data_IF_727477046613
#
_entry.id   IF_727477046613
#
_cell.length_a   1.000
_cell.length_b   1.000
_cell.length_c   1.000
_cell.angle_alpha   90.00
_cell.angle_beta   90.00
_cell.angle_gamma   90.00
#
_symmetry.space_group_name_H-M   'P 1'
#
loop_
_entity.id
_entity.type
_entity.pdbx_description
1 polymer ?
#
# COMPACT_ATOMS: atom_id res chain seq x y z
N UNK A 1 78.40 36.40 5.41
CA UNK A 1 77.95 35.17 5.91
C UNK A 1 76.55 35.25 5.80
N UNK A 2 75.99 33.89 5.21
CA UNK A 2 76.67 32.69 4.38
C UNK A 2 75.40 32.26 3.82
N UNK A 3 75.34 31.08 2.53
CA UNK A 3 74.89 30.25 1.99
C UNK A 3 73.48 30.58 1.80
N UNK A 4 72.64 29.99 0.61
CA UNK A 4 72.38 29.07 -0.69
C UNK A 4 71.98 27.61 0.03
N UNK A 5 71.03 27.55 -1.28
CA UNK A 5 70.51 26.12 -1.29
C UNK A 5 68.71 25.77 -0.74
N UNK A 6 67.51 26.37 -1.34
CA UNK A 6 67.42 24.89 -2.63
C UNK A 6 66.71 24.22 -2.42
N UNK A 7 65.49 23.91 -2.06
CA UNK A 7 64.93 22.32 -2.57
C UNK A 7 62.85 22.93 -2.84
N UNK A 8 62.79 22.82 -4.26
CA UNK A 8 62.25 22.44 -5.09
C UNK A 8 60.41 21.76 -4.90
N UNK A 9 59.83 21.89 -5.83
CA UNK A 9 58.52 21.17 -5.88
C UNK A 9 57.61 22.34 -6.74
N UNK A 10 57.86 21.91 -8.28
CA UNK A 10 56.92 21.51 -9.03
C UNK A 10 55.24 21.98 -8.68
N UNK A 11 55.19 22.68 -9.81
CA UNK A 11 55.25 23.11 -11.43
C UNK A 11 54.11 22.27 -12.30
N UNK A 12 53.37 22.34 -12.44
CA UNK A 12 52.72 21.73 -14.26
C UNK A 12 51.73 21.28 -13.62
N UNK A 13 50.43 21.75 -14.23
CA UNK A 13 49.24 20.52 -14.89
C UNK A 13 49.82 18.92 -15.31
N UNK A 14 48.85 17.83 -15.79
CA UNK A 14 48.71 17.09 -16.39
C UNK A 14 47.04 16.67 -16.45
N UNK A 15 46.44 17.21 -17.55
CA UNK A 15 45.51 16.18 -17.96
C UNK A 15 45.57 14.67 -18.06
N UNK A 16 44.44 13.40 -17.51
CA UNK A 16 45.46 12.06 -17.79
C UNK A 16 43.61 12.10 -18.46
N UNK A 17 43.52 11.84 -19.25
CA UNK A 17 42.21 10.76 -20.03
C UNK A 17 43.06 9.61 -19.81
N UNK A 18 41.84 8.77 -19.24
CA UNK A 18 42.09 6.90 -19.24
C UNK A 18 40.69 6.74 -19.71
N UNK A 19 40.36 6.00 -21.00
CA UNK A 19 39.80 5.09 -21.69
C UNK A 19 40.39 3.94 -21.15
N UNK A 20 39.76 3.30 -21.08
CA UNK A 20 39.81 1.90 -21.16
C UNK A 20 39.25 1.05 -20.26
N UNK A 21 38.43 0.14 -20.03
CA UNK A 21 38.15 -0.68 -21.26
C UNK A 21 36.98 -1.56 -21.64
N UNK A 22 36.27 -1.78 -22.71
CA UNK A 22 35.29 -2.55 -23.23
C UNK A 22 35.90 -4.11 -23.03
N UNK A 23 35.03 -4.37 -22.23
CA UNK A 23 34.87 -6.19 -22.41
C UNK A 23 33.49 -6.35 -22.67
N UNK A 24 33.70 -6.45 -24.11
CA UNK A 24 32.59 -7.00 -24.65
C UNK A 24 32.05 -8.63 -23.94
N UNK A 25 31.23 -8.80 -23.04
CA UNK A 25 30.55 -9.45 -22.84
C UNK A 25 29.38 -9.39 -23.78
N UNK A 26 29.67 -10.56 -24.78
CA UNK A 26 28.08 -10.94 -25.62
C UNK A 26 27.29 -11.64 -24.88
N UNK A 27 26.41 -10.72 -24.26
CA UNK A 27 25.36 -11.33 -23.31
C UNK A 27 24.31 -10.49 -23.56
N UNK A 28 22.88 -10.96 -24.42
CA UNK A 28 21.69 -9.96 -25.20
C UNK A 28 21.53 -8.95 -24.86
N UNK A 29 22.36 -7.74 -25.41
CA UNK A 29 21.64 -6.42 -24.80
C UNK A 29 20.45 -6.46 -25.55
N UNK A 30 19.29 -6.56 -24.20
CA UNK A 30 17.80 -6.14 -24.56
C UNK A 30 17.81 -4.81 -25.18
N UNK A 31 17.31 -4.48 -25.91
CA UNK A 31 17.14 -3.13 -26.46
C UNK A 31 17.19 -2.09 -25.18
N UNK A 32 18.06 -1.04 -24.70
CA UNK A 32 17.81 -0.17 -23.32
C UNK A 32 16.64 0.51 -23.58
N UNK A 33 16.17 0.67 -24.79
CA UNK A 33 15.22 1.33 -25.42
C UNK A 33 13.90 0.47 -24.68
N UNK A 34 13.91 -0.09 -23.70
CA UNK A 34 12.85 -1.42 -23.58
C UNK A 34 12.41 -1.79 -22.02
N UNK A 35 14.11 -1.41 -21.12
CA UNK A 35 14.12 -1.80 -20.09
C UNK A 35 13.23 -1.49 -18.70
N UNK A 36 12.65 -0.17 -19.34
CA UNK A 36 11.27 0.29 -18.52
C UNK A 36 10.29 -0.93 -18.40
N UNK A 37 10.64 -1.99 -18.97
CA UNK A 37 9.07 -3.12 -19.18
C UNK A 37 9.66 -4.13 -18.10
N UNK A 38 10.62 -3.93 -17.81
CA UNK A 38 11.09 -5.07 -16.65
C UNK A 38 10.90 -3.97 -14.99
N UNK A 39 10.93 -3.34 -15.26
CA UNK A 39 9.92 -2.62 -14.08
C UNK A 39 9.03 -2.18 -13.86
N UNK A 40 8.16 -2.11 -15.21
CA UNK A 40 6.93 -2.35 -14.77
C UNK A 40 6.24 -3.94 -15.02
N UNK A 41 6.87 -4.95 -14.87
CA UNK A 41 6.66 -6.10 -15.16
C UNK A 41 7.00 -6.79 -13.54
N UNK A 42 8.17 -6.61 -13.39
CA UNK A 42 8.43 -6.36 -11.52
C UNK A 42 7.21 -5.89 -10.60
N UNK A 43 7.04 -4.71 -10.97
CA UNK A 43 5.87 -3.61 -10.11
C UNK A 43 4.76 -4.28 -10.15
N UNK A 44 4.19 -5.00 -11.59
CA UNK A 44 2.97 -5.34 -11.14
C UNK A 44 2.99 -6.49 -10.94
N UNK A 45 3.84 -7.53 -10.39
CA UNK A 45 3.50 -8.81 -9.98
C UNK A 45 3.55 -8.54 -8.26
N UNK A 46 4.12 -7.90 -7.77
CA UNK A 46 3.79 -7.56 -6.08
C UNK A 46 2.52 -6.62 -5.82
N UNK A 47 2.04 -5.50 -6.75
CA UNK A 47 1.38 -4.41 -6.66
C UNK A 47 -0.03 -5.07 -6.88
N UNK A 48 -0.17 -6.21 -7.96
CA UNK A 48 -1.57 -6.55 -8.05
C UNK A 48 -1.52 -7.75 -7.22
N UNK A 49 -1.07 -8.55 -6.91
CA UNK A 49 -0.97 -9.49 -5.52
C UNK A 49 -1.64 -8.34 -4.18
N UNK A 50 -1.17 -7.52 -3.78
CA UNK A 50 -1.65 -6.09 -2.81
C UNK A 50 -2.67 -5.72 -3.05
N UNK A 51 -3.24 -5.82 -3.96
CA UNK A 51 -4.58 -4.91 -4.85
C UNK A 51 -5.47 -6.37 -4.73
N UNK A 52 -5.13 -7.23 -5.09
CA UNK A 52 -6.03 -8.36 -4.90
C UNK A 52 -6.50 -8.48 -3.42
N UNK A 53 -5.29 -8.58 -2.56
CA UNK A 53 -5.81 -9.09 -0.87
C UNK A 53 -6.75 -7.33 -0.79
N UNK A 54 -6.51 -6.28 -1.20
CA UNK A 54 -7.59 -5.52 -0.70
C UNK A 54 -8.93 -5.72 -1.51
N UNK A 55 -9.15 -6.38 -2.62
CA UNK A 55 -10.36 -6.46 -3.23
C UNK A 55 -10.83 -7.77 -2.35
N UNK A 56 -10.23 -8.69 -1.57
CA UNK A 56 -10.72 -9.36 -0.83
C UNK A 56 -11.23 -8.85 0.46
N UNK A 57 -10.97 -8.21 1.03
CA UNK A 57 -11.35 -7.22 1.58
C UNK A 57 -12.57 -6.56 1.79
N UNK A 58 -12.51 -5.77 1.20
CA UNK A 58 -13.64 -5.07 0.31
C UNK A 58 -14.86 -6.59 0.26
N UNK A 59 -14.93 -6.72 -0.44
CA UNK A 59 -15.79 -8.35 -0.44
C UNK A 59 -16.05 -8.39 0.80
N UNK A 60 -15.17 -8.98 1.81
CA UNK A 60 -15.63 -9.08 3.22
C UNK A 60 -16.30 -7.89 3.73
N UNK A 61 -16.05 -7.21 3.62
CA UNK A 61 -16.64 -5.60 4.69
C UNK A 61 -18.73 -5.61 3.70
N UNK A 62 -18.12 -5.73 2.09
CA UNK A 62 -19.44 -5.67 1.53
C UNK A 62 -20.54 -6.65 2.06
N UNK A 63 -20.03 -7.86 2.43
CA UNK A 63 -21.21 -8.37 3.55
C UNK A 63 -21.55 -8.45 4.49
N UNK A 64 -20.69 -7.95 5.09
CA UNK A 64 -21.23 -7.51 6.49
C UNK A 64 -22.20 -5.78 6.11
N UNK A 65 -21.90 -5.27 5.37
CA UNK A 65 -22.96 -3.96 4.84
C UNK A 65 -24.20 -4.77 4.51
N UNK A 66 -24.48 -5.97 3.60
CA UNK A 66 -25.58 -6.46 3.13
C UNK A 66 -26.39 -6.77 4.74
N UNK A 67 -25.68 -7.47 5.32
CA UNK A 67 -25.89 -7.70 7.13
C UNK A 67 -26.90 -6.67 7.68
N UNK A 68 -25.83 -5.87 7.60
CA UNK A 68 -26.37 -4.01 8.38
C UNK A 68 -27.54 -3.83 7.95
N UNK A 69 -27.67 -3.97 6.11
CA UNK A 69 -28.96 -3.26 6.06
C UNK A 69 -30.48 -4.04 6.22
N UNK A 70 -30.06 -5.58 6.15
CA UNK A 70 -31.18 -6.39 5.97
C UNK A 70 -31.45 -7.22 7.78
N UNK A 71 -30.53 -7.04 8.44
CA UNK A 71 -30.63 -7.46 9.55
C UNK A 71 -31.41 -9.04 9.75
N UNK A 72 -31.36 -10.13 8.99
CA UNK A 72 -31.51 -11.04 8.96
C UNK A 72 -30.89 -11.99 9.10
N UNK A 73 -31.19 -13.71 9.50
CA UNK A 73 -30.13 -14.50 9.83
C UNK A 73 -29.50 -15.14 8.85
N UNK A 74 -30.38 -14.88 7.17
CA UNK A 74 -29.40 -15.59 6.31
C UNK A 74 -28.05 -14.43 5.86
N UNK A 75 -28.12 -13.27 6.14
CA UNK A 75 -27.51 -12.44 6.18
C UNK A 75 -26.64 -12.07 6.44
N UNK A 76 -26.42 -12.36 8.23
CA UNK A 76 -25.68 -12.91 9.30
C UNK A 76 -24.92 -13.78 8.89
N UNK A 77 -25.38 -15.19 8.73
CA UNK A 77 -24.86 -16.39 8.11
C UNK A 77 -23.68 -16.07 6.94
N UNK A 78 -23.90 -15.15 5.67
CA UNK A 78 -23.28 -14.85 4.68
C UNK A 78 -21.89 -13.95 5.41
N UNK A 79 -22.45 -12.44 6.12
CA UNK A 79 -21.43 -11.91 6.50
C UNK A 79 -20.30 -12.80 7.67
N UNK A 80 -20.65 -13.25 8.58
CA UNK A 80 -20.12 -14.61 9.19
C UNK A 80 -18.92 -15.05 8.65
N UNK A 81 -19.79 -15.72 7.19
CA UNK A 81 -18.71 -16.67 6.46
C UNK A 81 -17.61 -15.98 5.79
N UNK A 82 -17.97 -15.02 5.12
CA UNK A 82 -17.08 -13.97 4.17
C UNK A 82 -16.29 -13.43 4.91
N UNK A 83 -16.31 -13.21 6.21
CA UNK A 83 -15.43 -12.60 7.38
C UNK A 83 -14.20 -13.84 7.48
N UNK A 84 -14.84 -14.82 8.29
CA UNK A 84 -14.15 -15.70 8.34
C UNK A 84 -13.61 -16.80 7.62
N UNK A 85 -13.96 -16.75 6.49
CA UNK A 85 -12.61 -17.57 5.05
C UNK A 85 -11.82 -16.49 4.47
N UNK A 86 -12.30 -15.11 4.88
CA UNK A 86 -11.55 -14.48 4.23
C UNK A 86 -10.03 -14.15 5.26
N UNK A 87 -10.46 -13.75 6.17
CA UNK A 87 -9.38 -13.44 7.79
C UNK A 87 -8.85 -15.02 7.38
N UNK A 88 -9.15 -16.31 6.93
CA UNK A 88 -8.15 -18.13 7.51
C UNK A 88 -7.38 -17.78 5.60
N UNK A 89 -8.54 -17.01 4.36
CA UNK A 89 -7.62 -17.08 3.46
C UNK A 89 -5.66 -15.84 3.99
N UNK A 90 -6.00 -15.05 4.28
CA UNK A 90 -5.29 -13.63 4.41
C UNK A 90 -4.19 -14.75 5.50
N UNK A 91 -4.62 -14.95 6.53
CA UNK A 91 -3.45 -15.61 7.63
C UNK A 91 -2.67 -16.69 6.90
N UNK A 92 -3.26 -17.47 6.07
CA UNK A 92 -2.64 -18.49 5.12
C UNK A 92 -1.45 -17.65 4.56
N UNK A 93 -2.06 -16.62 3.33
CA UNK A 93 -1.09 -15.77 2.51
C UNK A 93 -0.07 -15.11 3.18
N UNK A 94 -0.61 -14.58 4.67
CA UNK A 94 0.60 -13.89 5.23
C UNK A 94 2.00 -15.16 6.20
N UNK A 95 1.37 -16.42 6.08
CA UNK A 95 2.32 -17.37 6.84
C UNK A 95 3.17 -18.01 5.69
N UNK A 96 2.33 -18.09 4.41
CA UNK A 96 3.19 -17.91 2.92
C UNK A 96 4.22 -17.02 1.90
N UNK A 97 3.99 -16.21 2.95
CA UNK A 97 4.82 -14.71 2.42
C UNK A 97 5.93 -14.92 2.36
N UNK A 98 6.79 -14.36 1.44
CA UNK A 98 8.49 -14.25 0.81
C UNK A 98 8.91 -13.26 0.97
N UNK A 99 9.95 -12.75 1.62
CA UNK A 99 10.13 -11.55 1.43
C UNK A 99 10.69 -11.53 -0.21
N UNK A 100 10.75 -10.05 -0.85
CA UNK A 100 10.72 -9.60 -1.86
C UNK A 100 12.70 -9.30 -1.71
N UNK A 101 13.37 -9.79 -2.57
CA UNK A 101 14.73 -9.62 -2.76
C UNK A 101 14.86 -9.11 -4.42
N UNK A 102 15.57 -7.79 -4.19
CA UNK A 102 15.99 -6.87 -5.58
C UNK A 102 17.09 -7.78 -6.28
N UNK A 103 17.24 -8.03 -7.75
CA UNK A 103 17.99 -8.13 -8.23
C UNK A 103 19.13 -7.77 -8.54
N UNK A 104 20.43 -7.53 -8.88
CA UNK A 104 20.88 -6.71 -8.94
C UNK A 104 21.37 -6.08 -10.64
N UNK A 105 20.45 -6.90 -11.37
CA UNK A 105 19.80 -6.45 -12.94
C UNK A 105 19.31 -5.36 -12.69
N UNK A 106 17.66 -5.92 -12.02
CA UNK A 106 16.64 -5.06 -11.65
C UNK A 106 16.80 -3.57 -10.82
N UNK A 107 17.91 -3.73 -10.17
CA UNK A 107 18.55 -2.73 -9.08
C UNK A 107 19.35 -1.40 -10.06
N UNK A 108 20.21 -1.98 -10.76
CA UNK A 108 20.72 -1.17 -12.21
C UNK A 108 19.93 -0.43 -13.19
N UNK A 109 18.51 -1.14 -13.28
CA UNK A 109 17.52 -0.81 -14.15
C UNK A 109 16.75 0.58 -13.57
N UNK A 110 16.75 0.31 -12.07
CA UNK A 110 16.01 1.09 -11.87
C UNK A 110 16.67 2.34 -10.85
N UNK A 111 17.62 2.36 -10.70
CA UNK A 111 18.47 3.37 -10.47
C UNK A 111 18.74 4.26 -11.79
N UNK A 112 18.98 3.86 -13.22
CA UNK A 112 18.95 4.44 -14.42
C UNK A 112 17.40 5.24 -14.78
N UNK A 113 16.32 4.96 -14.13
CA UNK A 113 15.30 5.20 -14.23
C UNK A 113 14.75 6.77 -13.14
N UNK A 114 15.99 6.65 -11.79
CA UNK A 114 15.96 7.54 -11.32
C UNK A 114 14.91 7.05 -9.80
N UNK A 115 14.91 5.63 -9.65
CA UNK A 115 13.96 5.13 -8.92
C UNK A 115 15.05 4.56 -7.70
N UNK A 116 14.40 5.08 -6.33
CA UNK A 116 15.32 4.39 -5.17
C UNK A 116 14.95 2.94 -5.02
N UNK A 117 16.30 2.18 -5.06
CA UNK A 117 15.83 0.84 -5.10
C UNK A 117 15.25 0.48 -3.74
N UNK A 118 15.81 1.39 -2.48
CA UNK A 118 15.19 0.80 -0.95
C UNK A 118 14.42 1.10 -0.42
N UNK A 119 13.73 2.47 -1.01
CA UNK A 119 12.21 2.57 -1.40
C UNK A 119 11.51 1.70 -2.01
N UNK A 120 12.08 0.99 -3.05
CA UNK A 120 11.26 0.19 -4.05
C UNK A 120 10.55 -1.39 -3.06
N UNK A 121 11.89 -1.58 -3.01
CA UNK A 121 12.20 -3.13 -2.06
C UNK A 121 11.17 -2.74 -0.62
N UNK A 122 11.05 -1.92 0.12
CA UNK A 122 10.02 -1.90 1.13
C UNK A 122 9.26 -1.64 0.53
N UNK A 123 8.25 -0.92 -0.16
CA UNK A 123 7.08 -1.40 -0.79
C UNK A 123 6.78 -2.53 -1.44
N UNK A 124 7.59 -3.19 -2.24
CA UNK A 124 7.23 -4.71 -2.30
C UNK A 124 6.89 -5.64 -1.00
N UNK A 125 7.43 -5.23 0.00
CA UNK A 125 7.67 -6.35 1.07
C UNK A 125 6.53 -5.61 1.88
N UNK A 126 5.94 -4.47 1.63
CA UNK A 126 4.48 -4.19 2.78
C UNK A 126 3.32 -5.10 2.49
N UNK A 127 3.49 -5.92 1.57
CA UNK A 127 1.93 -7.22 1.63
C UNK A 127 2.17 -7.63 2.80
N UNK A 128 2.78 -8.11 3.76
CA UNK A 128 2.55 -8.60 5.26
C UNK A 128 1.96 -7.64 6.32
N UNK A 129 2.57 -6.31 6.34
CA UNK A 129 1.57 -5.31 7.13
C UNK A 129 0.10 -5.00 6.60
N UNK A 130 0.08 -5.07 5.07
CA UNK A 130 -1.21 -4.97 4.78
C UNK A 130 -2.51 -5.80 5.31
N UNK A 131 -1.39 -7.54 5.04
CA UNK A 131 -2.62 -8.36 5.52
C UNK A 131 -3.02 -8.36 7.01
N UNK A 132 -1.85 -7.88 7.69
CA UNK A 132 -2.15 -7.75 8.98
C UNK A 132 -3.22 -6.59 9.47
N UNK A 133 -2.99 -5.69 8.83
CA UNK A 133 -4.26 -4.59 9.14
C UNK A 133 -5.43 -4.86 8.70
N UNK A 134 -5.60 -5.95 7.75
CA UNK A 134 -7.10 -6.26 7.20
C UNK A 134 -7.28 -7.67 7.87
N UNK A 135 -6.88 -8.29 8.65
CA UNK A 135 -7.14 -9.24 9.33
C UNK A 135 -7.29 -8.63 10.58
N UNK A 136 -6.78 -7.43 11.25
CA UNK A 136 -7.04 -7.40 12.68
C UNK A 136 -8.20 -6.45 12.78
N UNK A 137 -8.80 -5.55 11.48
CA UNK A 137 -10.08 -5.31 11.34
C UNK A 137 -11.41 -5.75 10.93
N UNK A 138 -11.03 -7.01 10.14
CA UNK A 138 -11.84 -8.01 10.26
C UNK A 138 -12.13 -9.02 11.60
N UNK A 139 -11.32 -8.96 12.08
CA UNK A 139 -11.23 -9.58 13.86
C UNK A 139 -12.55 -8.91 14.35
N UNK A 140 -12.31 -7.53 14.34
CA UNK A 140 -12.86 -6.90 15.13
C UNK A 140 -14.44 -6.96 14.55
N UNK A 141 -14.43 -7.05 13.03
CA UNK A 141 -15.85 -6.83 13.27
C UNK A 141 -16.38 -8.46 13.39
N UNK A 142 -15.62 -10.00 13.10
CA UNK A 142 -16.47 -10.94 13.42
C UNK A 142 -16.18 -11.10 14.77
N UNK A 143 -16.00 -10.54 15.66
CA UNK A 143 -16.21 -10.96 17.18
C UNK A 143 -17.59 -9.90 17.26
N UNK A 144 -18.13 -8.55 16.60
CA UNK A 144 -19.79 -8.49 16.86
C UNK A 144 -20.88 -9.64 16.24
N UNK A 145 -20.10 -9.69 15.04
CA UNK A 145 -21.14 -10.77 14.31
C UNK A 145 -21.38 -12.37 14.73
N UNK A 146 -20.18 -12.31 15.95
CA UNK A 146 -20.12 -13.80 16.22
C UNK A 146 -20.79 -14.51 17.84
N UNK A 147 -21.52 -13.13 18.04
CA UNK A 147 -22.44 -12.83 19.15
C UNK A 147 -23.80 -13.49 18.96
N UNK A 148 -23.68 -14.87 19.99
CA UNK A 148 -25.17 -15.91 20.14
C UNK A 148 -25.91 -15.47 20.64
N UNK A 149 -26.99 -14.55 21.70
CA UNK A 149 -27.86 -13.77 21.53
C UNK A 149 -27.95 -13.20 20.90
N UNK A 150 -29.32 -12.94 20.71
CA UNK A 150 -29.56 -11.41 19.58
C UNK A 150 -29.69 -10.44 21.10
N UNK A 151 -30.27 -10.60 22.44
CA UNK A 151 -29.86 -9.70 22.90
C UNK A 151 -28.75 -8.72 23.22
N UNK A 152 -27.44 -9.46 22.97
CA UNK A 152 -26.23 -9.01 22.75
C UNK A 152 -25.96 -8.09 21.71
N UNK A 153 -26.54 -8.54 19.97
CA UNK A 153 -26.65 -8.23 19.14
C UNK A 153 -26.86 -7.06 19.15
N UNK A 154 -28.23 -7.21 19.51
CA UNK A 154 -29.43 -5.76 19.51
C UNK A 154 -28.60 -4.33 20.53
N UNK A 155 -28.13 -5.20 21.64
CA UNK A 155 -27.17 -4.31 22.19
C UNK A 155 -26.05 -3.44 22.07
N UNK A 156 -25.36 -3.94 20.86
CA UNK A 156 -23.70 -4.36 20.59
C UNK A 156 -24.26 -3.25 19.03
N UNK A 157 -25.53 -3.54 18.47
CA UNK A 157 -25.58 -2.99 17.12
C UNK A 157 -24.99 -1.66 16.62
N UNK A 158 -25.27 -0.58 17.10
CA UNK A 158 -24.80 1.16 17.29
C UNK A 158 -22.96 0.65 17.24
N UNK A 159 -22.17 -0.40 17.49
CA UNK A 159 -20.85 -0.18 17.90
C UNK A 159 -20.45 -1.04 16.50
N UNK A 160 -21.06 -2.05 16.19
CA UNK A 160 -20.87 -2.91 14.48
C UNK A 160 -21.00 -1.70 13.67
N UNK A 161 -22.28 -1.18 13.55
CA UNK A 161 -22.70 0.17 12.57
C UNK A 161 -21.00 1.00 12.30
N UNK A 162 -20.86 1.49 13.41
CA UNK A 162 -20.04 2.15 13.75
C UNK A 162 -18.62 2.13 13.30
N UNK A 163 -18.26 1.11 13.56
CA UNK A 163 -16.78 0.31 13.00
C UNK A 163 -16.85 -0.25 11.74
N UNK A 164 -17.80 -0.66 11.38
CA UNK A 164 -18.07 -0.90 10.14
C UNK A 164 -17.60 0.26 9.24
N UNK A 165 -18.80 1.54 9.67
CA UNK A 165 -18.61 2.65 8.44
C UNK A 165 -16.92 3.38 8.76
N UNK A 166 -16.32 2.94 9.61
CA UNK A 166 -15.34 3.48 9.76
C UNK A 166 -14.47 2.76 8.89
N UNK A 167 -13.82 1.59 9.06
CA UNK A 167 -13.11 0.29 8.23
C UNK A 167 -13.56 0.56 6.61
N UNK A 168 -14.59 0.86 6.28
CA UNK A 168 -15.27 0.80 5.26
C UNK A 168 -14.99 2.41 4.31
N UNK A 169 -14.90 3.25 5.17
CA UNK A 169 -14.67 5.08 5.01
C UNK A 169 -12.90 4.68 4.75
N UNK A 170 -12.46 4.18 5.88
CA UNK A 170 -10.69 3.97 5.63
C UNK A 170 -10.39 3.23 4.49
N UNK A 171 -11.02 2.35 3.86
CA UNK A 171 -10.76 1.19 3.07
C UNK A 171 -11.01 2.00 1.15
N UNK A 172 -11.79 2.96 1.92
CA UNK A 172 -12.14 4.02 0.42
C UNK A 172 -11.12 5.15 0.57
N UNK A 173 -10.49 5.63 1.63
CA UNK A 173 -8.93 6.94 1.32
C UNK A 173 -8.34 5.83 0.87
N UNK A 174 -8.11 4.52 1.58
CA UNK A 174 -6.59 3.66 1.04
C UNK A 174 -6.81 3.43 -0.21
N UNK A 175 -7.54 3.04 -0.50
CA UNK A 175 -7.32 2.51 -2.34
C UNK A 175 -7.10 3.99 -3.28
N UNK A 176 -8.37 4.74 -2.75
CA UNK A 176 -7.88 6.12 -3.38
C UNK A 176 -6.13 6.70 -3.15
N UNK A 177 -5.82 6.62 -2.04
CA UNK A 177 -3.94 6.86 -1.34
C UNK A 177 -3.20 5.67 -2.66
N UNK A 178 -3.31 4.62 -3.05
CA UNK A 178 -2.55 3.57 -3.31
C UNK A 178 -2.96 3.81 -4.79
N UNK A 179 -3.52 3.95 -5.36
CA UNK A 179 -3.99 4.54 -6.89
C UNK A 179 -2.43 5.64 -7.39
N UNK A 180 -2.58 6.43 -6.31
CA UNK A 180 -1.78 7.30 -6.71
C UNK A 180 -0.43 6.90 -6.02
N UNK A 181 -0.02 5.89 -5.08
CA UNK A 181 1.13 5.78 -4.83
C UNK A 181 1.23 4.60 -5.98
N UNK A 182 0.80 4.41 -7.04
CA UNK A 182 1.38 3.66 -7.99
C UNK A 182 1.69 4.58 -9.42
N UNK A 183 0.93 5.75 -9.31
CA UNK A 183 1.25 6.65 -10.11
C UNK A 183 2.66 7.51 -9.72
N UNK A 184 3.47 7.30 -8.46
CA UNK A 184 4.19 8.34 -8.32
C UNK A 184 5.74 7.36 -8.52
N UNK A 185 5.76 5.98 -8.63
CA UNK A 185 6.43 5.30 -9.65
C UNK A 185 6.72 5.54 -10.60
N UNK A 186 6.05 6.39 -11.54
CA UNK A 186 5.93 6.38 -12.78
C UNK A 186 5.23 7.40 -13.87
N UNK A 187 5.17 8.42 -12.16
CA UNK A 187 5.32 9.46 -12.58
C UNK A 187 6.37 10.51 -13.85
N UNK A 188 6.13 11.03 -14.45
CA UNK A 188 6.80 11.84 -15.97
C UNK A 188 7.38 10.73 -16.77
N UNK A 189 6.43 9.30 -16.75
CA UNK A 189 6.72 8.45 -17.71
C UNK A 189 5.79 9.04 -18.79
N UNK A 190 6.13 8.82 -19.94
CA UNK A 190 5.27 9.24 -21.29
C UNK A 190 5.56 8.39 -22.42
N UNK A 191 4.34 8.72 -23.37
CA UNK A 191 4.19 7.70 -24.82
C UNK A 191 4.09 6.57 -24.42
N UNK A 192 5.46 5.10 -24.94
CA UNK A 192 5.00 4.00 -24.50
C UNK A 192 5.26 2.90 -23.54
N UNK A 193 6.02 4.28 -22.33
CA UNK A 193 6.43 3.49 -21.05
C UNK A 193 5.17 3.77 -20.54
N UNK A 194 4.40 4.91 -20.81
CA UNK A 194 3.15 5.31 -19.65
C UNK A 194 1.89 4.09 -20.28
N UNK A 195 1.79 4.00 -21.50
CA UNK A 195 0.49 3.17 -22.53
C UNK A 195 1.03 1.56 -21.45
N UNK A 196 2.08 0.74 -21.30
CA UNK A 196 2.67 -0.13 -20.82
C UNK A 196 2.33 -0.44 -19.30
N UNK A 197 2.55 0.86 -18.47
CA UNK A 197 1.98 1.05 -17.32
C UNK A 197 0.30 0.63 -16.92
N UNK A 198 -0.52 1.25 -18.01
CA UNK A 198 -1.76 1.48 -18.13
C UNK A 198 -2.35 0.12 -18.21
N UNK A 199 -1.57 -0.48 -19.34
CA UNK A 199 -1.76 -1.92 -19.83
C UNK A 199 -1.59 -2.92 -18.61
N UNK A 200 -0.12 -3.07 -18.02
CA UNK A 200 0.01 -4.13 -17.02
C UNK A 200 -0.07 -3.92 -15.90
N UNK A 201 -0.64 -2.61 -15.58
CA UNK A 201 -0.72 -2.18 -14.02
C UNK A 201 -2.54 -2.06 -14.22
N UNK A 202 -2.75 -0.72 -14.47
CA UNK A 202 -4.04 0.35 -14.00
C UNK A 202 -5.06 -0.62 -14.65
N UNK A 203 -5.08 -1.31 -15.75
CA UNK A 203 -5.76 -2.24 -16.37
C UNK A 203 -6.37 -3.64 -15.72
N UNK A 204 -5.50 -4.23 -14.85
CA UNK A 204 -5.55 -5.02 -14.11
C UNK A 204 -6.07 -4.98 -12.74
N UNK A 205 -5.85 -3.67 -12.24
CA UNK A 205 -6.09 -3.35 -10.74
C UNK A 205 -7.82 -3.90 -10.59
N UNK A 206 -8.08 -4.56 -9.39
CA UNK A 206 -9.43 -4.98 -9.17
C UNK A 206 -10.25 -3.97 -7.69
N UNK A 207 -9.25 -3.33 -6.93
CA UNK A 207 -9.65 -2.67 -5.87
C UNK A 207 -8.66 -1.16 -5.64
N UNK A 208 -7.70 -1.11 -5.89
CA UNK A 208 -7.07 0.34 -6.00
C UNK A 208 -7.88 1.27 -7.11
N UNK A 209 -7.95 2.17 -6.87
CA UNK A 209 -9.23 3.57 -7.33
C UNK A 209 -9.21 4.74 -6.34
N UNK A 210 -9.05 5.44 -7.31
CA UNK A 210 -9.03 7.09 -7.09
C UNK A 210 -10.96 7.24 -7.66
N UNK A 211 -11.43 8.59 -6.55
CA UNK A 211 -12.90 8.91 -7.55
C UNK A 211 -12.09 9.97 -8.68
N UNK A 212 -12.57 9.59 -9.53
CA UNK A 212 -12.46 10.81 -10.61
C UNK A 212 -11.21 10.60 -10.77
N UNK A 213 -10.57 9.61 -11.19
CA UNK A 213 -9.06 9.18 -11.30
C UNK A 213 -8.51 9.97 -12.26
N UNK A 214 -7.44 10.98 -11.88
CA UNK A 214 -6.38 11.41 -12.88
C UNK A 214 -5.18 11.05 -12.72
N UNK A 215 -4.34 10.76 -13.88
CA UNK A 215 -3.07 10.45 -13.66
C UNK A 215 -2.20 11.35 -14.19
N UNK A 216 -1.23 11.87 -12.98
CA UNK A 216 -0.58 13.09 -12.68
C UNK A 216 0.77 12.74 -13.45
N UNK A 217 1.26 13.82 -14.09
CA UNK A 217 3.09 13.84 -14.85
C UNK A 217 4.33 14.25 -14.09
N UNK A 218 4.03 14.76 -12.67
CA UNK A 218 4.76 15.18 -12.33
C UNK A 218 4.42 14.13 -10.39
N UNK A 219 5.61 14.34 -9.49
CA UNK A 219 5.82 13.79 -8.47
C UNK A 219 4.80 14.24 -7.32
N UNK A 220 5.20 15.73 -7.26
CA UNK A 220 4.72 16.70 -6.56
C UNK A 220 3.17 16.67 -7.09
N UNK A 221 2.91 16.96 -7.97
CA UNK A 221 0.94 16.59 -8.40
C UNK A 221 0.47 14.78 -7.67
N UNK A 222 1.62 14.02 -7.14
CA UNK A 222 0.85 12.64 -6.87
C UNK A 222 0.98 12.88 -5.71
N UNK A 223 2.03 13.88 -5.19
CA UNK A 223 2.27 13.77 -3.52
C UNK A 223 0.66 14.38 -3.05
N UNK A 224 0.47 15.60 -3.41
CA UNK A 224 -0.40 16.38 -3.13
C UNK A 224 -2.05 15.67 -3.46
N UNK A 225 -2.29 15.04 -4.31
CA UNK A 225 -3.55 13.82 -4.15
C UNK A 225 -3.02 12.69 -3.14
N UNK A 226 -1.76 11.98 -2.82
CA UNK A 226 -1.91 11.60 -1.67
C UNK A 226 -2.19 12.28 -0.37
N UNK A 227 -1.75 13.36 -0.09
CA UNK A 227 -1.86 14.04 1.08
C UNK A 227 -3.44 13.81 1.35
N UNK A 228 -4.20 14.25 0.26
CA UNK A 228 -5.90 14.52 0.32
C UNK A 228 -5.94 13.37 0.93
N UNK A 229 -5.66 11.93 0.56
CA UNK A 229 -6.63 10.74 1.38
C UNK A 229 -5.55 10.41 2.87
N UNK A 230 -4.48 11.27 3.35
CA UNK A 230 -3.83 10.73 4.36
C UNK A 230 -4.84 11.77 5.55
N UNK A 231 -4.65 13.33 4.70
CA UNK A 231 -5.81 14.21 5.69
C UNK A 231 -6.93 13.45 6.07
N UNK A 232 -7.69 12.73 5.29
CA UNK A 232 -8.80 11.97 5.54
C UNK A 232 -8.74 11.14 6.22
N UNK A 233 -7.84 10.18 6.28
CA UNK A 233 -7.71 8.92 7.14
C UNK A 233 -7.32 9.43 8.47
N UNK A 234 -6.73 10.89 8.92
CA UNK A 234 -6.67 11.71 9.58
C UNK A 234 -7.86 11.83 10.81
N UNK A 235 -8.55 12.30 9.72
CA UNK A 235 -9.64 12.73 10.50
C UNK A 235 -10.63 11.34 10.61
N UNK A 236 -10.72 10.39 10.02
CA UNK A 236 -11.18 9.13 10.41
C UNK A 236 -10.86 8.92 11.74
N UNK A 237 -9.35 8.34 12.01
CA UNK A 237 -8.74 8.18 13.35
C UNK A 237 -9.60 9.36 14.56
N UNK A 238 -9.80 10.26 14.05
CA UNK A 238 -10.17 11.47 15.16
C UNK A 238 -11.82 10.87 15.66
N UNK A 239 -12.15 10.26 14.48
CA UNK A 239 -13.50 10.23 14.60
C UNK A 239 -13.30 8.79 15.09
N UNK A 240 -12.49 7.85 15.15
CA UNK A 240 -12.76 6.59 16.03
C UNK A 240 -12.45 7.16 17.23
N UNK A 241 -11.39 8.14 17.70
CA UNK A 241 -10.87 7.99 19.16
C UNK A 241 -12.24 8.55 19.88
N UNK A 242 -12.51 9.49 19.01
CA UNK A 242 -14.21 10.20 20.06
C UNK A 242 -14.96 9.04 20.06
N UNK A 243 -15.42 8.25 19.45
CA UNK A 243 -16.17 6.77 19.70
C UNK A 243 -15.83 6.26 21.01
N UNK A 244 -14.32 5.74 20.82
CA UNK A 244 -13.51 4.84 21.83
C UNK A 244 -14.21 6.17 23.36
N UNK A 245 -13.70 7.03 23.39
CA UNK A 245 -13.75 8.18 24.48
C UNK A 245 -15.41 8.49 24.85
N UNK A 246 -16.19 8.63 24.02
CA UNK A 246 -17.31 8.62 24.58
C UNK A 246 -17.90 6.82 24.94
N UNK A 247 -17.83 5.73 24.50
CA UNK A 247 -17.97 4.56 24.84
C UNK A 247 -17.48 4.32 26.28
N UNK A 248 -16.09 5.05 26.61
CA UNK A 248 -15.63 4.52 28.11
C UNK A 248 -16.16 5.31 28.64
N UNK A 249 -16.78 7.18 28.67
CA UNK A 249 -17.06 8.08 29.39
C UNK A 249 -18.74 7.02 30.00
N UNK A 250 -19.69 6.77 28.82
CA UNK A 250 -21.05 5.82 29.29
C UNK A 250 -20.99 4.59 30.13
N UNK A 251 -19.27 3.68 29.94
CA UNK A 251 -19.22 2.45 30.73
C UNK A 251 -19.14 3.12 32.19
N UNK A 252 -18.28 4.17 32.84
CA UNK A 252 -18.26 4.55 33.55
C UNK A 252 -20.08 5.08 34.25
N UNK A 253 -19.86 5.83 33.24
CA UNK A 253 -21.80 6.76 33.84
C UNK A 253 -22.75 5.67 34.42
N UNK A 254 -22.57 4.24 33.36
CA UNK A 254 -23.34 2.78 34.06
C UNK A 254 -22.66 2.42 35.45
N UNK A 255 -21.52 2.22 35.22
CA UNK A 255 -21.07 1.71 36.94
C UNK A 255 -21.64 2.59 37.69
N UNK A 256 -21.28 4.16 37.98
CA UNK A 256 -21.75 4.93 39.08
C UNK A 256 -23.17 4.52 39.02
N UNK A 257 -24.10 4.37 38.64
CA UNK A 257 -25.47 4.07 38.56
C UNK A 257 -25.98 3.19 38.89
N UNK A 258 -24.77 1.79 38.71
CA UNK A 258 -25.06 0.91 39.88
C UNK A 258 -25.01 0.73 41.25
N UNK A 259 -23.93 1.54 41.55
CA UNK A 259 -23.47 1.78 43.00
C UNK A 259 -24.69 2.51 43.84
#
# INVERSE_FOLDING_TARGET
MGRMMRKTGFGGALLALLAGALLAGCGNKADARENYRQIVDDYAVFTLEQDGDSAAYDKALEAVGIYLENDDGDSLEKARSAVSDTIGRMEEDAGQAVSYELSEELAAVLAGYGVDQEEYTINANMRSAYLSDYIENLKTLQYYLELESQEERDLLRDTLEFLYGFQRDSQTCEKGFYYYSINYWFAGWEGDQKAYVEEKVIKNLKSYGAENPVWEDSREAVEQKMNLYLDQMEELQYRLEEHIGRSQEELYQMELLSE
#
